data_IF_343102562685
#
_entry.id   IF_343102562685
#
_cell.length_a   1.000
_cell.length_b   1.000
_cell.length_c   1.000
_cell.angle_alpha   90.00
_cell.angle_beta   90.00
_cell.angle_gamma   90.00
#
_symmetry.space_group_name_H-M   'P 1'
#
loop_
_entity.id
_entity.type
_entity.pdbx_description
1 polymer ?
#
# COMPACT_ATOMS: atom_id res chain seq x y z
N UNK A 1 -6.51 11.82 16.89
CA UNK A 1 -6.38 10.16 17.19
C UNK A 1 -5.91 9.77 15.20
N UNK A 2 -5.25 9.34 15.12
CA UNK A 2 -4.91 8.61 13.46
C UNK A 2 -5.75 7.17 13.82
N UNK A 3 -6.89 6.65 12.78
CA UNK A 3 -7.31 5.26 12.45
C UNK A 3 -6.21 4.86 11.25
N UNK A 4 -5.90 3.39 12.22
CA UNK A 4 -5.28 2.64 10.63
C UNK A 4 -5.91 2.51 9.51
N UNK A 5 -5.17 2.36 8.62
CA UNK A 5 -6.08 1.65 7.43
C UNK A 5 -6.40 0.51 7.43
N UNK A 6 -7.52 0.00 6.68
CA UNK A 6 -8.11 -1.26 6.62
C UNK A 6 -6.73 -2.06 5.78
N UNK A 7 -6.69 -2.70 6.10
CA UNK A 7 -5.80 -4.10 4.71
C UNK A 7 -6.46 -4.80 3.93
N UNK A 8 -7.12 -5.15 3.09
CA UNK A 8 -8.02 -6.28 2.17
C UNK A 8 -6.96 -7.33 2.34
N UNK A 9 -7.74 -8.22 3.10
CA UNK A 9 -6.79 -9.87 3.01
C UNK A 9 -6.64 -10.20 1.87
N UNK A 10 -7.22 -9.49 0.60
CA UNK A 10 -6.88 -10.61 -0.59
C UNK A 10 -5.00 -10.43 -1.10
N UNK A 11 -4.81 -8.90 -0.42
CA UNK A 11 -3.27 -9.15 -0.23
C UNK A 11 -2.30 -10.24 0.04
N UNK A 12 -2.46 -10.34 1.09
CA UNK A 12 -1.98 -11.45 1.46
C UNK A 12 -2.36 -13.07 0.99
N UNK A 13 -3.22 -13.60 0.46
CA UNK A 13 -3.70 -14.00 -0.61
C UNK A 13 -2.91 -14.38 -1.41
N UNK A 14 -2.95 -12.57 -2.67
CA UNK A 14 -1.93 -12.96 -3.92
C UNK A 14 -0.74 -13.00 -3.61
N UNK A 15 -0.05 -12.04 -2.28
CA UNK A 15 1.28 -12.01 -2.57
C UNK A 15 1.94 -12.14 -0.91
N UNK A 16 1.43 -13.89 -0.55
CA UNK A 16 1.94 -14.75 0.82
C UNK A 16 3.29 -13.96 1.10
N UNK A 17 4.04 -13.42 0.86
CA UNK A 17 5.24 -13.10 1.58
C UNK A 17 5.10 -11.47 1.66
N UNK A 18 3.83 -11.32 0.91
CA UNK A 18 3.46 -9.69 2.33
C UNK A 18 2.60 -9.79 3.08
N UNK A 19 2.42 -9.67 4.66
CA UNK A 19 2.42 -9.97 5.44
C UNK A 19 1.26 -8.38 6.02
N UNK A 20 0.09 -8.60 6.54
CA UNK A 20 -0.74 -7.41 6.92
C UNK A 20 0.35 -6.45 8.00
N UNK A 21 1.37 -7.06 8.44
CA UNK A 21 2.06 -6.11 9.29
C UNK A 21 3.02 -5.23 8.14
N UNK A 22 3.42 -5.88 6.93
CA UNK A 22 4.42 -5.62 6.57
C UNK A 22 3.40 -3.98 5.43
N UNK A 23 2.70 -4.28 5.44
CA UNK A 23 1.61 -3.46 4.74
C UNK A 23 1.74 -2.34 5.38
N UNK A 24 1.62 -2.72 6.74
CA UNK A 24 0.97 -1.05 7.87
C UNK A 24 2.54 -0.36 7.63
N UNK A 25 3.53 -1.55 8.27
CA UNK A 25 4.97 -0.78 8.10
C UNK A 25 4.79 0.06 7.11
N UNK A 26 4.75 -0.40 5.73
CA UNK A 26 5.33 0.04 4.66
C UNK A 26 4.53 1.61 4.60
N UNK A 27 3.05 1.38 5.13
CA UNK A 27 2.30 2.80 5.00
C UNK A 27 2.95 4.05 5.93
N UNK A 28 2.95 3.74 7.23
CA UNK A 28 3.67 4.48 8.23
C UNK A 28 4.88 4.71 7.75
N UNK A 29 5.77 4.18 7.16
CA UNK A 29 6.71 4.08 6.14
C UNK A 29 6.98 5.29 4.68
N UNK A 30 5.46 5.86 4.55
CA UNK A 30 5.43 6.28 3.59
C UNK A 30 6.56 7.12 2.93
N UNK A 31 7.03 6.73 2.09
CA UNK A 31 8.13 7.88 1.27
C UNK A 31 7.15 9.37 0.18
N UNK A 32 6.38 8.78 -0.39
CA UNK A 32 5.41 9.53 -1.62
C UNK A 32 4.33 8.75 -1.86
N UNK A 33 3.52 9.53 -2.58
CA UNK A 33 1.80 8.99 -2.45
C UNK A 33 1.32 10.05 -3.49
N UNK A 34 0.70 9.72 -4.51
CA UNK A 34 0.16 10.01 -5.68
C UNK A 34 -1.04 9.88 -5.80
N UNK A 35 -1.79 10.82 -6.42
CA UNK A 35 -3.78 10.57 -6.69
C UNK A 35 -3.04 9.51 -8.33
N UNK A 36 -4.04 8.43 -8.29
CA UNK A 36 -3.70 8.41 -9.93
C UNK A 36 -4.83 8.72 -10.52
N UNK A 37 -4.11 8.92 -12.02
CA UNK A 37 -5.02 10.20 -13.28
C UNK A 37 -6.56 9.29 -13.78
N UNK A 38 -6.45 8.07 -13.78
CA UNK A 38 -7.41 7.18 -14.09
C UNK A 38 -9.01 7.45 -13.53
N UNK A 39 -9.49 8.19 -13.01
CA UNK A 39 -10.31 8.67 -12.79
C UNK A 39 -10.43 7.70 -11.26
N UNK A 40 -9.84 6.41 -10.77
CA UNK A 40 -10.33 5.99 -9.90
C UNK A 40 -10.81 6.43 -8.42
N UNK A 41 -10.02 7.66 -7.74
CA UNK A 41 -10.05 8.21 -6.72
C UNK A 41 -8.68 7.36 -6.12
N UNK A 42 -8.54 6.55 -6.45
CA UNK A 42 -7.20 5.58 -5.91
C UNK A 42 -6.12 6.46 -6.00
N UNK A 43 -5.47 6.33 -4.72
CA UNK A 43 -4.00 6.62 -4.37
C UNK A 43 -2.98 5.96 -4.36
N UNK A 44 -1.87 5.88 -5.29
CA UNK A 44 -0.58 5.30 -5.13
C UNK A 44 0.46 5.71 -3.93
N UNK A 45 0.82 4.54 -3.05
CA UNK A 45 1.62 5.25 -1.81
C UNK A 45 3.20 4.15 -2.25
N UNK A 46 3.92 4.48 -1.63
CA UNK A 46 5.19 4.12 -1.74
C UNK A 46 6.18 4.02 -0.36
N UNK A 47 6.36 2.89 0.15
CA UNK A 47 7.12 2.80 1.03
C UNK A 47 7.64 1.76 2.01
N UNK A 48 8.44 2.18 2.83
CA UNK A 48 9.38 1.11 3.23
C UNK A 48 8.80 0.29 4.42
N UNK A 49 8.86 -1.08 4.27
CA UNK A 49 8.46 -2.17 5.49
C UNK A 49 9.70 -1.79 6.35
N UNK A 50 9.72 -2.50 7.26
CA UNK A 50 10.38 -2.97 8.47
C UNK A 50 11.90 -3.51 8.52
N UNK A 51 11.80 -4.36 6.83
CA UNK A 51 12.81 -5.03 6.40
C UNK A 51 13.43 -4.50 5.60
N UNK A 52 12.98 -3.00 5.65
CA UNK A 52 14.48 -2.37 4.87
C UNK A 52 13.69 -3.21 2.79
N UNK A 53 12.56 -3.34 2.81
CA UNK A 53 11.36 -3.69 1.17
C UNK A 53 10.60 -2.93 0.68
N UNK A 54 10.74 -2.20 -0.70
CA UNK A 54 9.63 -1.45 -0.46
C UNK A 54 8.35 -2.25 -1.34
N UNK A 55 7.09 -1.05 -0.30
CA UNK A 55 6.07 -1.78 -1.31
C UNK A 55 5.13 -0.65 -2.20
N UNK A 56 4.77 -1.15 -2.86
CA UNK A 56 3.70 -0.21 -3.70
C UNK A 56 2.16 -0.56 -3.17
N UNK A 57 1.76 0.54 -2.64
CA UNK A 57 0.69 0.14 -2.22
C UNK A 57 -0.99 1.17 -3.23
N UNK A 58 -1.71 0.28 -3.41
CA UNK A 58 -3.00 0.81 -3.81
C UNK A 58 -4.39 1.24 -2.71
N UNK A 59 -4.48 2.18 -2.83
CA UNK A 59 -5.51 3.07 -1.78
C UNK A 59 -6.94 3.65 -2.36
N UNK A 60 -7.73 3.68 -1.13
CA UNK A 60 -8.62 4.72 -1.56
C UNK A 60 -9.45 5.33 0.03
N UNK A 61 -10.03 6.14 -0.20
CA UNK A 61 -10.31 6.84 1.39
C UNK A 61 -12.05 6.90 1.24
N UNK A 62 -12.42 6.44 1.90
CA UNK A 62 -13.80 6.31 2.29
C UNK A 62 -14.31 6.33 3.58
N UNK A 63 -15.21 7.05 3.46
CA UNK A 63 -15.66 7.79 5.27
C UNK A 63 -14.69 7.91 6.25
N UNK A 64 -13.76 8.86 5.37
CA UNK A 64 -12.97 9.13 6.44
C UNK A 64 -11.59 8.08 6.26
N UNK A 65 -11.58 6.73 5.96
CA UNK A 65 -10.92 5.68 6.29
C UNK A 65 -10.30 5.08 4.89
N UNK A 66 -9.32 5.03 5.15
CA UNK A 66 -8.26 4.51 4.18
C UNK A 66 -8.45 2.79 4.24
N UNK A 67 -8.76 2.98 2.89
CA UNK A 67 -8.51 0.91 2.59
C UNK A 67 -7.39 0.70 1.47
N UNK A 68 -6.58 -0.03 2.20
CA UNK A 68 -5.16 -0.60 1.08
C UNK A 68 -6.19 -1.55 0.04
N UNK A 69 -6.25 -1.33 -1.06
CA UNK A 69 -7.06 -3.04 -1.36
C UNK A 69 -5.84 -4.09 -2.70
N UNK A 70 -4.54 -2.85 -2.32
CA UNK A 70 -3.26 -3.81 -3.35
C UNK A 70 -1.98 -3.62 -2.47
N UNK A 71 -0.72 -4.09 -2.73
CA UNK A 71 0.20 -4.17 -2.38
C UNK A 71 1.01 -4.89 -3.47
N UNK A 72 2.27 -4.61 -3.50
CA UNK A 72 3.08 -5.20 -3.98
C UNK A 72 4.87 -4.73 -3.72
N UNK A 73 5.48 -5.54 -4.04
CA UNK A 73 6.85 -4.73 -4.45
C UNK A 73 6.69 -4.14 -5.48
N UNK A 74 7.26 -3.11 -6.03
CA UNK A 74 7.52 -2.64 -7.04
C UNK A 74 8.23 -3.27 -8.45
N UNK A 75 7.69 -3.58 -9.63
CA UNK A 75 8.36 -4.18 -10.68
C UNK A 75 9.19 -3.58 -11.10
N UNK A 76 10.48 -4.06 -11.03
CA UNK A 76 11.76 -3.59 -11.96
C UNK A 76 11.99 -3.73 -12.99
N UNK A 77 11.96 -3.09 -14.17
CA UNK A 77 12.37 -3.56 -15.21
C UNK A 77 13.60 -3.58 -15.77
N UNK A 78 14.31 -4.38 -15.98
CA UNK A 78 15.41 -4.74 -16.24
C UNK A 78 15.89 -3.84 -17.79
N UNK A 79 16.91 -3.16 -17.68
CA UNK A 79 17.76 -2.47 -19.20
C UNK A 79 17.81 -3.48 -20.05
#
# INVERSE_FOLDING_TARGET
>A
MDDEPIIHPRIHERHPQISEHDVLDAWHGALLSALRMDGSGSWVTVGMDSNGRLLEMVSINRHRRWLIYHAMTPHRKRP
#
